data_IF_329405635963
#
_entry.id   IF_329405635963
#
_cell.length_a   1.000
_cell.length_b   1.000
_cell.length_c   1.000
_cell.angle_alpha   90.00
_cell.angle_beta   90.00
_cell.angle_gamma   90.00
#
_symmetry.space_group_name_H-M   'P 1'
#
loop_
_entity.id
_entity.type
_entity.pdbx_description
1 polymer ?
#
# COMPACT_ATOMS: atom_id res chain seq x y z
N UNK A 1 -2.62 -4.44 -28.04
CA UNK A 1 -2.23 -4.84 -26.25
C UNK A 1 -0.90 -5.39 -26.40
N UNK A 2 0.27 -3.81 -25.82
CA UNK A 2 1.13 -4.26 -25.20
C UNK A 2 1.12 -4.76 -23.92
N UNK A 3 1.41 -6.15 -24.24
CA UNK A 3 1.07 -7.01 -23.16
C UNK A 3 2.70 -6.98 -22.17
N UNK A 4 2.74 -5.72 -21.30
CA UNK A 4 4.27 -5.69 -20.58
C UNK A 4 3.81 -7.03 -19.58
N UNK A 5 5.05 -7.52 -19.83
CA UNK A 5 5.65 -8.94 -18.90
C UNK A 5 5.74 -8.43 -17.98
N UNK A 6 4.71 -9.72 -16.90
CA UNK A 6 4.42 -9.30 -15.64
C UNK A 6 6.48 -8.97 -15.04
N UNK A 7 6.38 -8.47 -13.52
CA UNK A 7 7.68 -8.27 -13.29
C UNK A 7 8.34 -9.47 -12.81
N UNK A 8 7.95 -10.69 -12.84
CA UNK A 8 7.88 -12.05 -12.29
C UNK A 8 8.75 -12.75 -13.87
N UNK A 9 8.07 -12.50 -14.72
CA UNK A 9 8.79 -13.14 -16.12
C UNK A 9 10.41 -13.24 -16.32
N UNK A 10 10.87 -14.31 -16.50
CA UNK A 10 12.77 -14.30 -16.93
C UNK A 10 13.17 -13.75 -15.13
N UNK A 11 12.89 -13.94 -14.03
CA UNK A 11 13.42 -13.77 -13.00
C UNK A 11 13.35 -15.03 -12.57
N UNK A 12 14.27 -15.49 -11.57
CA UNK A 12 14.58 -16.94 -10.76
C UNK A 12 13.63 -16.46 -9.47
N UNK A 13 13.01 -17.35 -8.43
CA UNK A 13 12.54 -17.15 -7.66
C UNK A 13 13.10 -16.78 -6.27
N UNK A 14 14.61 -16.92 -6.41
CA UNK A 14 15.37 -16.25 -5.55
C UNK A 14 15.55 -14.57 -6.11
N UNK A 15 15.99 -14.47 -7.17
CA UNK A 15 15.72 -12.71 -7.54
C UNK A 15 14.48 -12.22 -7.02
N UNK A 16 12.89 -12.97 -7.52
CA UNK A 16 11.66 -12.32 -6.94
C UNK A 16 11.59 -12.03 -4.98
N UNK A 17 12.41 -13.12 -4.61
CA UNK A 17 12.56 -12.78 -3.02
C UNK A 17 13.57 -11.81 -2.65
N UNK A 18 14.36 -11.24 -3.05
CA UNK A 18 15.08 -10.39 -3.26
C UNK A 18 14.84 -8.86 -3.31
N UNK A 19 13.53 -8.74 -4.22
CA UNK A 19 12.91 -7.42 -4.33
C UNK A 19 12.75 -6.74 -3.30
N UNK A 20 12.70 -7.78 -1.79
CA UNK A 20 11.84 -6.96 -0.77
C UNK A 20 10.80 -5.87 -0.83
N UNK A 21 10.13 -5.83 -2.02
CA UNK A 21 8.72 -5.17 -2.43
C UNK A 21 7.82 -5.99 -1.96
N UNK A 22 6.77 -5.11 -1.64
CA UNK A 22 5.29 -5.63 -1.42
C UNK A 22 4.49 -6.33 -2.73
N UNK A 23 3.56 -6.92 -2.99
CA UNK A 23 2.91 -7.03 -3.99
C UNK A 23 1.38 -7.33 -3.75
N UNK A 24 0.81 -7.05 -4.82
CA UNK A 24 -0.77 -7.69 -4.62
C UNK A 24 -0.95 -8.72 -5.58
N UNK A 25 -1.59 -10.14 -5.01
CA UNK A 25 -1.99 -11.23 -5.27
C UNK A 25 -3.52 -10.85 -5.78
N UNK A 26 -3.93 -11.14 -6.67
CA UNK A 26 -5.43 -11.16 -7.07
C UNK A 26 -5.69 -12.18 -7.60
N UNK A 27 -6.46 -13.29 -6.66
CA UNK A 27 -7.43 -14.71 -6.99
C UNK A 27 -7.66 -14.60 -7.60
N UNK A 28 -8.54 -15.74 -8.49
CA UNK A 28 -9.35 -16.21 -9.14
C UNK A 28 -10.65 -16.00 -8.96
N UNK A 29 -11.34 -16.50 -7.51
CA UNK A 29 -12.39 -15.98 -7.28
C UNK A 29 -12.43 -14.61 -7.20
N UNK A 30 -11.62 -13.33 -7.31
CA UNK A 30 -11.73 -12.17 -7.16
C UNK A 30 -10.89 -11.41 -5.40
N UNK A 31 -10.82 -12.34 -5.06
CA UNK A 31 -10.19 -11.81 -3.56
C UNK A 31 -8.87 -11.32 -3.93
N UNK A 32 -8.48 -10.12 -3.07
CA UNK A 32 -7.11 -9.50 -3.19
C UNK A 32 -5.95 -9.19 -1.78
N UNK A 33 -5.47 -9.93 -2.07
CA UNK A 33 -4.22 -9.79 -1.03
C UNK A 33 -3.02 -8.99 -1.29
N UNK A 34 -2.62 -7.99 -0.35
CA UNK A 34 -1.54 -7.50 -0.26
C UNK A 34 -0.06 -7.80 1.00
N UNK A 35 0.66 -7.43 0.33
CA UNK A 35 1.93 -8.57 1.49
C UNK A 35 3.67 -8.02 0.69
N UNK A 36 3.82 -8.95 1.88
CA UNK A 36 5.44 -9.20 1.56
C UNK A 36 5.57 -10.87 1.36
N UNK A 37 6.21 -11.43 -0.33
CA UNK A 37 6.41 -12.32 -0.12
C UNK A 37 7.51 -12.78 0.92
N UNK A 38 7.39 -14.03 1.34
CA UNK A 38 8.43 -14.67 2.49
C UNK A 38 8.78 -16.18 1.76
N UNK A 39 10.02 -16.63 1.70
CA UNK A 39 10.24 -17.43 1.12
C UNK A 39 10.14 -18.78 2.36
N UNK A 40 9.22 -19.73 2.13
CA UNK A 40 9.08 -21.15 2.98
C UNK A 40 9.94 -22.02 3.23
N UNK A 41 10.79 -22.68 4.15
CA UNK A 41 11.58 -23.40 3.97
C UNK A 41 11.30 -24.79 3.62
N UNK A 42 11.62 -25.04 2.10
CA UNK A 42 11.53 -26.62 1.74
C UNK A 42 10.26 -27.29 2.24
N UNK A 43 9.36 -26.95 1.58
CA UNK A 43 8.37 -28.10 1.84
C UNK A 43 8.33 -29.63 1.51
N UNK A 44 7.86 -30.42 2.28
CA UNK A 44 8.60 -31.97 2.13
C UNK A 44 8.44 -32.18 1.31
N UNK A 45 8.19 -32.10 0.14
CA UNK A 45 8.58 -32.49 -0.94
C UNK A 45 9.56 -32.18 -1.81
N UNK A 46 10.40 -31.12 -1.49
CA UNK A 46 11.48 -30.36 -1.86
C UNK A 46 11.13 -29.43 -2.98
N UNK A 47 10.06 -28.76 -3.06
CA UNK A 47 9.52 -27.53 -3.84
C UNK A 47 10.01 -26.31 -3.15
N UNK A 48 10.57 -25.27 -3.47
CA UNK A 48 10.94 -23.66 -3.30
C UNK A 48 9.69 -22.82 -3.30
N UNK A 49 9.02 -22.50 -2.55
CA UNK A 49 7.52 -21.15 -2.16
C UNK A 49 7.88 -20.08 -1.98
N UNK A 50 7.17 -19.28 -2.47
CA UNK A 50 6.94 -18.17 -1.68
C UNK A 50 5.99 -17.82 -2.08
N UNK A 51 5.32 -17.84 -0.38
CA UNK A 51 4.25 -17.16 -0.17
C UNK A 51 3.76 -15.65 1.07
N UNK A 52 2.94 -15.73 0.96
CA UNK A 52 2.74 -14.30 1.78
C UNK A 52 2.00 -14.95 2.72
N UNK A 53 2.14 -14.23 3.91
CA UNK A 53 1.55 -14.66 5.41
C UNK A 53 0.19 -13.60 5.62
N UNK A 54 -0.87 -14.29 5.91
CA UNK A 54 -2.57 -13.83 5.67
C UNK A 54 -2.27 -13.03 7.13
N UNK A 55 -2.05 -14.07 8.31
CA UNK A 55 -2.02 -13.43 9.27
C UNK A 55 -1.09 -14.06 10.86
N UNK A 56 -1.30 -13.66 12.00
CA UNK A 56 -0.52 -14.07 13.38
C UNK A 56 -0.65 -15.43 13.24
N UNK A 57 -1.21 -16.40 12.89
CA UNK A 57 -1.59 -17.75 12.65
C UNK A 57 -0.77 -18.49 11.70
N UNK A 58 0.00 -17.99 11.12
CA UNK A 58 1.22 -18.44 9.98
C UNK A 58 -0.21 -19.12 8.96
N UNK A 59 -1.25 -18.74 9.00
CA UNK A 59 -1.56 -19.04 7.56
C UNK A 59 -0.90 -18.36 6.41
N UNK A 60 -1.03 -18.89 5.07
CA UNK A 60 0.14 -18.64 4.14
C UNK A 60 -0.54 -18.83 3.12
N UNK A 61 -0.81 -17.49 2.34
CA UNK A 61 -1.24 -17.69 1.39
C UNK A 61 -0.07 -17.91 -0.29
N UNK A 62 -0.68 -18.93 -0.76
CA UNK A 62 0.97 -19.38 -1.60
C UNK A 62 0.94 -19.11 -3.05
N UNK A 63 1.97 -18.20 -3.51
CA UNK A 63 1.98 -17.61 -4.98
C UNK A 63 2.95 -17.50 -5.85
N UNK A 64 3.95 -18.34 -5.39
CA UNK A 64 5.17 -18.70 -6.22
C UNK A 64 5.58 -19.92 -5.88
N UNK A 65 5.83 -20.58 -7.10
CA UNK A 65 6.76 -22.64 -7.00
C UNK A 65 7.51 -22.07 -7.63
N UNK A 66 8.52 -22.66 -7.31
CA UNK A 66 9.94 -23.22 -8.08
C UNK A 66 10.83 -24.45 -8.12
N UNK A 67 10.99 -25.76 -8.89
CA UNK A 67 11.77 -26.49 -8.64
C UNK A 67 12.95 -26.34 -7.47
N UNK A 68 13.46 -25.07 -7.76
CA UNK A 68 14.71 -24.67 -6.79
C UNK A 68 14.42 -22.74 -6.84
N UNK A 69 15.47 -22.27 -5.94
CA UNK A 69 15.39 -20.93 -5.86
C UNK A 69 15.62 -20.10 -7.34
N UNK A 70 16.47 -21.14 -8.24
CA UNK A 70 17.75 -20.19 -9.01
C UNK A 70 16.67 -20.52 -10.71
N UNK A 71 15.59 -21.51 -10.74
CA UNK A 71 15.18 -21.54 -11.36
C UNK A 71 13.87 -20.33 -11.47
N UNK A 72 13.19 -20.24 -12.65
CA UNK A 72 11.90 -19.08 -13.05
C UNK A 72 10.59 -20.14 -12.62
N UNK A 73 9.36 -19.31 -11.41
CA UNK A 73 8.59 -19.92 -10.85
C UNK A 73 7.53 -19.84 -11.96
N UNK A 74 6.77 -20.75 -11.27
CA UNK A 74 5.21 -21.01 -12.07
C UNK A 74 4.10 -20.13 -10.75
N UNK A 75 3.55 -19.64 -11.06
CA UNK A 75 1.81 -18.86 -10.54
C UNK A 75 0.71 -20.70 -10.78
N UNK A 76 -0.04 -20.82 -8.97
CA UNK A 76 -0.39 -21.64 -9.18
C UNK A 76 -2.13 -21.44 -10.11
N UNK A 77 -2.62 -22.48 -10.38
CA UNK A 77 -3.79 -21.86 -11.06
C UNK A 77 -4.95 -20.93 -10.52
N UNK A 78 -4.85 -20.46 -9.07
CA UNK A 78 -5.93 -19.84 -8.72
C UNK A 78 -5.76 -18.55 -7.85
N UNK A 79 -4.54 -18.53 -8.47
CA UNK A 79 -3.69 -16.69 -8.62
C UNK A 79 -3.90 -16.45 -9.93
N UNK A 80 -4.80 -15.72 -9.76
CA UNK A 80 -4.94 -14.39 -11.26
C UNK A 80 -4.18 -13.53 -11.70
N UNK A 81 -3.41 -12.77 -11.10
CA UNK A 81 -2.24 -11.74 -11.00
C UNK A 81 -1.58 -11.16 -9.56
N UNK A 82 -0.38 -10.79 -9.76
CA UNK A 82 0.87 -10.61 -9.00
C UNK A 82 1.21 -9.70 -9.65
N UNK A 83 1.11 -8.24 -9.10
CA UNK A 83 1.48 -7.07 -9.44
C UNK A 83 2.42 -6.27 -8.24
N UNK A 84 3.58 -6.15 -8.69
CA UNK A 84 4.71 -5.48 -7.62
C UNK A 84 4.17 -3.97 -7.16
N UNK A 85 3.85 -3.66 -6.16
CA UNK A 85 3.68 -2.41 -5.34
C UNK A 85 4.92 -2.11 -4.78
N UNK A 86 4.57 -0.66 -4.64
CA UNK A 86 5.82 0.66 -4.21
C UNK A 86 6.12 0.46 -2.97
N UNK A 87 6.51 -0.28 -2.16
CA UNK A 87 6.38 0.46 -0.57
C UNK A 87 6.57 1.98 -0.74
N UNK A 88 5.72 2.62 -0.24
CA UNK A 88 6.08 4.27 0.20
C UNK A 88 7.19 4.23 1.03
N UNK A 89 7.70 5.24 0.43
CA UNK A 89 8.89 5.96 1.00
C UNK A 89 8.32 6.30 2.61
N UNK A 90 9.06 5.38 3.78
CA UNK A 90 8.31 5.56 5.21
C UNK A 90 9.51 6.82 5.73
N UNK A 91 8.90 7.74 6.52
CA UNK A 91 10.15 8.34 7.61
C UNK A 91 9.73 7.42 8.69
N UNK A 92 10.94 7.32 9.74
CA UNK A 92 10.94 6.54 10.82
C UNK A 92 10.93 7.77 11.68
N UNK A 93 9.69 7.25 12.35
CA UNK A 93 9.59 7.58 13.65
C UNK A 93 10.15 7.05 14.84
N UNK A 94 11.16 7.59 15.90
CA UNK A 94 11.67 6.75 16.74
C UNK A 94 10.97 7.29 18.27
N UNK A 95 10.65 8.14 18.05
CA UNK A 95 9.15 8.89 19.24
C UNK A 95 7.91 8.28 19.29
N UNK A 96 7.76 7.47 20.66
CA UNK A 96 6.08 7.11 20.27
C UNK A 96 5.20 8.68 20.17
N UNK A 97 5.23 9.34 20.78
CA UNK A 97 4.94 10.92 21.00
C UNK A 97 4.85 11.58 19.53
N UNK A 98 5.47 11.47 18.62
CA UNK A 98 5.64 11.69 17.18
C UNK A 98 4.50 11.20 16.48
N UNK A 99 3.98 10.01 17.30
CA UNK A 99 3.42 8.79 16.35
C UNK A 99 2.08 9.67 16.14
N UNK A 100 1.11 9.98 14.78
CA UNK A 100 0.06 10.14 14.49
C UNK A 100 -0.86 8.97 13.61
N UNK A 101 -2.20 9.41 13.76
CA UNK A 101 -2.76 8.25 12.94
C UNK A 101 -2.77 8.17 11.10
N UNK A 102 -2.58 7.19 11.33
CA UNK A 102 -2.13 6.53 9.65
C UNK A 102 -0.48 6.06 9.57
N UNK A 103 0.26 6.48 10.65
CA UNK A 103 1.46 5.80 10.62
C UNK A 103 1.44 4.02 11.03
N UNK A 104 2.17 3.63 10.75
CA UNK A 104 2.45 2.00 11.14
C UNK A 104 3.32 1.80 12.44
N UNK A 105 2.63 1.63 13.23
CA UNK A 105 3.50 1.24 14.91
C UNK A 105 3.98 -0.36 14.48
N UNK A 106 5.41 0.18 14.92
CA UNK A 106 6.41 -1.41 14.64
C UNK A 106 6.25 -1.70 16.39
N UNK A 107 5.90 -2.83 16.21
CA UNK A 107 6.29 -3.36 17.91
C UNK A 107 7.50 -3.96 18.37
N UNK A 108 8.26 -3.90 19.27
CA UNK A 108 9.43 -4.35 19.69
C UNK A 108 9.58 -6.09 19.45
N UNK A 109 8.49 -6.88 18.90
CA UNK A 109 8.45 -8.30 18.28
C UNK A 109 8.92 -8.36 16.87
N UNK A 110 8.86 -7.10 16.13
CA UNK A 110 8.64 -6.67 14.43
C UNK A 110 7.51 -6.73 13.84
N UNK A 111 6.69 -6.80 14.86
CA UNK A 111 5.21 -7.16 14.06
C UNK A 111 4.62 -5.39 13.77
N UNK A 112 3.69 -5.38 12.65
CA UNK A 112 3.61 -3.67 12.40
C UNK A 112 2.00 -4.12 12.36
N UNK A 113 1.40 -2.53 12.84
CA UNK A 113 0.42 -2.66 12.93
C UNK A 113 -0.15 -0.78 12.52
N UNK A 114 -1.41 -0.46 11.98
CA UNK A 114 -2.13 0.54 11.19
C UNK A 114 -2.34 1.34 12.34
N UNK A 115 -2.19 2.35 12.62
CA UNK A 115 -2.44 3.68 13.79
C UNK A 115 -3.35 4.16 13.37
N UNK A 116 -4.89 4.07 14.34
CA UNK A 116 -6.20 4.28 14.07
C UNK A 116 -6.67 5.61 15.49
N UNK A 117 -6.08 5.86 16.01
CA UNK A 117 -6.20 6.49 17.14
C UNK A 117 -4.59 6.48 18.39
N UNK A 118 -4.38 7.96 18.18
CA UNK A 118 -3.57 8.16 19.55
C UNK A 118 -3.94 8.72 20.72
N UNK A 119 -3.79 8.01 21.96
CA UNK A 119 -4.20 8.98 23.46
C UNK A 119 -3.15 9.21 23.98
N UNK A 120 -3.05 10.60 24.06
CA UNK A 120 -2.31 11.68 25.16
C UNK A 120 -2.06 11.88 26.33
N UNK A 121 -3.50 11.31 26.84
CA UNK A 121 -3.96 11.84 28.52
C UNK A 121 -3.19 11.37 29.47
N UNK A 122 -2.55 12.22 30.45
CA UNK A 122 -1.60 12.71 31.15
C UNK A 122 -2.16 12.25 32.83
N UNK A 123 -3.31 11.93 32.36
CA UNK A 123 -3.99 11.99 33.84
C UNK A 123 -4.73 10.92 34.38
N UNK A 124 -4.34 9.77 34.64
CA UNK A 124 -4.63 8.90 36.44
C UNK A 124 -4.03 7.42 36.21
N UNK A 125 -2.74 7.49 35.11
CA UNK A 125 -2.32 6.04 35.02
C UNK A 125 -0.68 6.17 34.63
N UNK A 126 0.27 6.77 35.62
CA UNK A 126 1.56 6.82 35.57
C UNK A 126 2.23 5.96 34.34
N UNK A 127 2.45 7.19 33.14
CA UNK A 127 3.34 6.82 32.02
C UNK A 127 3.01 5.83 30.98
N UNK A 128 1.71 6.13 30.50
CA UNK A 128 1.53 4.79 29.10
C UNK A 128 1.03 5.10 28.20
N UNK A 129 1.55 6.02 27.28
CA UNK A 129 1.19 6.63 25.97
C UNK A 129 0.89 5.45 25.15
N UNK A 130 -0.52 5.49 25.18
CA UNK A 130 -1.21 4.46 23.90
C UNK A 130 -1.48 4.87 22.46
N UNK A 131 -1.41 3.63 21.48
CA UNK A 131 -1.70 4.16 20.11
C UNK A 131 -2.75 2.94 19.92
N UNK A 132 -3.72 3.55 19.46
CA UNK A 132 -4.98 2.25 19.29
C UNK A 132 -4.22 1.56 17.82
N UNK A 133 -4.24 0.70 17.21
CA UNK A 133 -4.12 0.02 16.28
C UNK A 133 -5.20 -0.88 15.42
N UNK A 134 -5.15 -0.97 14.33
CA UNK A 134 -5.94 -1.90 14.09
C UNK A 134 -5.19 -3.63 13.80
N UNK A 135 -6.01 -4.43 14.30
CA UNK A 135 -5.27 -5.66 14.02
C UNK A 135 -6.18 -7.02 13.47
N UNK A 136 -5.82 -7.60 12.38
CA UNK A 136 -6.57 -8.42 11.33
C UNK A 136 -8.14 -8.13 10.83
N UNK A 137 -8.68 -8.88 10.62
CA UNK A 137 -9.99 -8.81 9.79
C UNK A 137 -11.23 -8.53 11.13
N UNK A 138 -11.95 -7.82 11.22
CA UNK A 138 -13.31 -6.83 11.17
C UNK A 138 -13.01 -6.33 12.70
N UNK A 139 -13.03 -4.95 12.49
CA UNK A 139 -13.33 -4.08 13.13
C UNK A 139 -12.27 -3.62 14.64
N UNK A 140 -11.41 -4.31 14.38
CA UNK A 140 -11.11 -5.12 15.95
C UNK A 140 -9.63 -4.01 16.22
N UNK A 141 -9.48 -3.38 17.41
CA UNK A 141 -8.78 -2.44 17.84
C UNK A 141 -8.07 -2.27 18.78
N UNK A 142 -6.87 -2.39 19.38
CA UNK A 142 -6.54 -2.74 20.77
C UNK A 142 -5.29 -1.75 21.07
N UNK A 143 -5.57 -1.41 22.29
CA UNK A 143 -4.36 -0.37 22.54
C UNK A 143 -3.13 -1.08 22.78
N UNK A 144 -2.08 -0.12 22.49
CA UNK A 144 -0.63 -0.68 21.85
C UNK A 144 0.10 0.17 23.22
N UNK A 145 0.79 0.24 23.92
CA UNK A 145 1.55 0.89 25.10
C UNK A 145 2.82 1.21 24.68
N UNK A 146 3.45 2.26 25.04
CA UNK A 146 5.03 2.83 24.93
C UNK A 146 6.19 1.48 25.18
N UNK A 147 5.35 0.64 25.94
CA UNK A 147 6.72 -0.84 26.28
C UNK A 147 6.60 -1.54 25.55
N UNK A 148 5.88 -1.83 24.46
CA UNK A 148 5.50 -2.35 23.08
C UNK A 148 6.18 -1.92 22.12
N UNK A 149 6.57 -0.38 21.90
CA UNK A 149 6.81 0.29 20.84
C UNK A 149 8.26 0.45 20.66
N UNK A 150 8.75 -0.05 19.41
CA UNK A 150 9.98 0.11 18.98
C UNK A 150 10.55 1.40 18.09
N UNK A 151 9.63 1.26 17.20
CA UNK A 151 9.35 2.58 16.56
C UNK A 151 8.39 2.53 15.47
N UNK A 152 7.90 3.55 14.73
CA UNK A 152 6.97 3.92 13.51
C UNK A 152 7.38 4.16 12.09
N UNK A 153 6.82 4.03 11.17
CA UNK A 153 6.80 4.09 9.86
C UNK A 153 5.79 4.96 9.51
N UNK A 154 5.92 6.18 8.82
CA UNK A 154 5.04 7.68 8.38
C UNK A 154 5.13 7.50 6.58
N UNK A 155 4.27 6.84 6.28
CA UNK A 155 4.30 6.57 4.65
C UNK A 155 4.03 7.97 4.36
N UNK A 156 5.31 8.50 3.89
CA UNK A 156 5.96 9.76 3.27
C UNK A 156 4.31 9.66 1.74
N UNK A 157 3.36 10.42 1.95
CA UNK A 157 2.42 10.83 0.77
C UNK A 157 3.04 10.66 -0.49
N UNK A 158 2.96 9.89 -0.99
CA UNK A 158 3.24 9.60 -2.80
C UNK A 158 2.46 10.59 -3.78
N UNK A 159 3.04 11.73 -3.89
CA UNK A 159 2.41 12.98 -4.17
C UNK A 159 2.51 12.67 -5.60
N UNK A 160 1.34 12.94 -6.72
CA UNK A 160 1.76 13.37 -7.85
C UNK A 160 3.10 14.39 -8.15
N UNK A 161 4.41 13.86 -9.43
CA UNK A 161 5.49 15.07 -9.00
C UNK A 161 5.63 15.30 -11.10
N UNK A 162 4.48 14.81 -11.26
CA UNK A 162 4.64 15.44 -13.10
C UNK A 162 3.41 15.78 -13.55
N UNK A 163 3.04 15.83 -15.01
CA UNK A 163 2.29 15.91 -15.44
C UNK A 163 1.34 14.77 -15.60
N UNK A 164 -0.32 14.44 -16.05
CA UNK A 164 -0.76 13.13 -16.25
C UNK A 164 -2.03 12.65 -15.60
N UNK A 165 -2.15 11.36 -15.95
CA UNK A 165 -3.08 11.06 -15.53
C UNK A 165 -2.38 10.24 -14.21
N UNK A 166 -3.08 10.26 -13.41
CA UNK A 166 -2.68 9.60 -11.29
C UNK A 166 -4.09 8.64 -11.26
N UNK A 167 -3.54 7.77 -10.26
CA UNK A 167 -4.57 6.92 -9.58
C UNK A 167 -4.26 7.32 -7.86
N UNK A 168 -5.01 7.92 -7.04
CA UNK A 168 -5.31 8.05 -5.91
C UNK A 168 -4.89 6.45 -5.00
N UNK A 169 -4.95 6.35 -3.78
CA UNK A 169 -5.51 5.43 -2.79
C UNK A 169 -6.37 4.58 -3.16
N UNK A 170 -7.52 4.82 -3.41
CA UNK A 170 -8.68 4.10 -3.60
C UNK A 170 -9.03 3.66 -4.93
N UNK A 171 -8.09 4.03 -6.03
CA UNK A 171 -8.23 4.05 -7.66
C UNK A 171 -8.72 5.19 -8.51
N UNK A 172 -9.18 6.03 -7.60
CA UNK A 172 -9.98 7.02 -8.35
C UNK A 172 -9.15 7.80 -9.05
N UNK A 173 -9.19 8.15 -10.43
CA UNK A 173 -8.42 8.94 -11.50
C UNK A 173 -8.17 10.40 -11.26
N UNK A 174 -6.83 11.23 -11.55
CA UNK A 174 -7.41 12.17 -11.66
C UNK A 174 -6.01 13.09 -12.52
N UNK A 175 -6.63 14.13 -12.64
CA UNK A 175 -5.51 14.78 -13.86
C UNK A 175 -4.52 15.50 -13.39
N UNK A 176 -3.50 15.76 -13.43
CA UNK A 176 -2.42 16.89 -13.08
C UNK A 176 -1.35 17.34 -14.43
N UNK A 177 -2.01 18.49 -14.50
CA UNK A 177 -2.04 19.89 -15.45
C UNK A 177 -0.31 20.44 -15.33
N UNK A 178 0.09 21.07 -16.33
CA UNK A 178 1.72 21.70 -17.08
C UNK A 178 1.58 22.66 -15.88
N UNK A 179 1.34 22.51 -15.03
CA UNK A 179 1.49 24.24 -13.72
C UNK A 179 2.17 23.12 -12.63
N UNK A 180 2.39 21.55 -12.77
CA UNK A 180 3.24 20.75 -11.53
C UNK A 180 2.12 21.14 -10.05
N UNK A 181 1.24 21.99 -10.09
CA UNK A 181 0.41 22.15 -8.62
C UNK A 181 -0.96 22.12 -8.61
N UNK A 182 -1.54 21.39 -9.61
CA UNK A 182 -3.16 21.70 -9.63
C UNK A 182 -3.66 19.61 -9.73
N UNK A 183 -3.99 19.44 -8.98
CA UNK A 183 -5.03 17.98 -9.02
C UNK A 183 -5.94 17.92 -9.40
N UNK A 184 -6.51 17.39 -10.43
CA UNK A 184 -8.35 17.42 -10.60
C UNK A 184 -9.07 16.81 -10.91
N UNK A 185 -10.27 16.32 -10.56
CA UNK A 185 -11.45 15.38 -10.53
C UNK A 185 -12.02 15.20 -11.95
N UNK A 186 -11.53 14.77 -12.81
CA UNK A 186 -12.68 14.81 -14.27
C UNK A 186 -13.98 14.18 -14.30
N UNK A 187 -14.29 13.67 -13.15
CA UNK A 187 -15.82 13.10 -13.08
C UNK A 187 -16.29 14.21 -11.89
N UNK A 188 -15.83 15.08 -11.49
CA UNK A 188 -16.61 16.21 -10.96
C UNK A 188 -16.70 17.58 -12.02
N UNK A 189 -16.25 17.31 -12.97
CA UNK A 189 -16.50 18.52 -14.22
C UNK A 189 -18.33 18.46 -14.22
N UNK A 190 -18.63 20.01 -13.68
CA UNK A 190 -19.80 20.10 -14.04
C UNK A 190 -19.91 21.29 -15.42
N UNK A 191 -20.82 21.50 -16.66
CA UNK A 191 -20.76 22.39 -17.08
C UNK A 191 -21.74 23.30 -17.31
N UNK A 192 -21.86 24.61 -16.79
CA UNK A 192 -22.84 25.57 -16.41
C UNK A 192 -22.86 26.62 -17.53
N UNK A 193 -24.23 26.48 -18.05
CA UNK A 193 -24.21 27.59 -18.96
C UNK A 193 -25.30 28.72 -18.48
N UNK A 194 -24.71 29.66 -18.60
CA UNK A 194 -25.57 30.98 -17.90
C UNK A 194 -25.15 32.40 -18.83
N UNK A 195 -26.45 32.93 -19.10
CA UNK A 195 -26.21 34.19 -20.15
C UNK A 195 -25.22 34.34 -20.60
N UNK A 196 -25.19 33.21 -21.56
CA UNK A 196 -24.01 33.55 -22.94
C UNK A 196 -22.71 32.97 -22.42
N UNK A 197 -22.55 33.02 -21.35
CA UNK A 197 -21.07 32.51 -20.67
C UNK A 197 -20.96 30.87 -20.18
N UNK A 198 -19.61 30.23 -21.12
CA UNK A 198 -19.59 28.93 -20.20
C UNK A 198 -18.80 29.10 -19.18
N UNK A 199 -19.24 28.48 -18.46
CA UNK A 199 -18.31 28.15 -16.87
C UNK A 199 -18.55 26.97 -16.42
N UNK A 200 -16.93 26.55 -16.08
CA UNK A 200 -16.80 24.75 -15.99
C UNK A 200 -16.38 24.99 -14.36
N UNK A 201 -17.12 23.95 -13.55
CA UNK A 201 -17.07 23.42 -12.19
C UNK A 201 -16.45 22.35 -12.21
N UNK A 202 -15.58 22.16 -11.06
CA UNK A 202 -15.16 20.90 -10.69
C UNK A 202 -14.20 21.17 -9.52
N UNK A 203 -13.83 19.59 -8.91
CA UNK A 203 -13.22 19.63 -7.53
C UNK A 203 -11.69 20.03 -8.24
N UNK A 204 -10.94 21.21 -7.73
CA UNK A 204 -9.34 21.45 -8.17
C UNK A 204 -8.45 21.42 -6.48
N UNK A 205 -7.36 21.27 -6.28
CA UNK A 205 -6.81 21.55 -5.19
C UNK A 205 -5.28 21.42 -5.46
N UNK A 206 -4.30 21.98 -4.25
CA UNK A 206 -2.91 22.05 -4.82
C UNK A 206 -2.02 20.55 -4.67
N UNK A 207 -1.58 20.19 -5.72
CA UNK A 207 -0.66 18.75 -5.91
C UNK A 207 -0.06 18.77 -4.17
N UNK A 208 -0.24 19.67 -3.81
CA UNK A 208 0.71 19.13 -1.44
C UNK A 208 -0.03 19.74 -0.57
N UNK A 209 -1.81 20.07 -1.47
CA UNK A 209 -2.94 20.32 -0.28
C UNK A 209 -2.74 19.02 0.48
N UNK A 210 -3.48 19.57 1.84
CA UNK A 210 -3.71 18.51 3.13
C UNK A 210 -4.51 17.86 2.19
N UNK A 211 -5.49 18.33 1.44
CA UNK A 211 -6.39 17.04 0.24
C UNK A 211 -5.99 16.21 -0.74
N UNK A 212 -4.85 16.92 -1.15
CA UNK A 212 -3.96 15.66 -2.12
C UNK A 212 -3.46 14.91 -0.81
N UNK A 213 -2.83 15.24 0.54
CA UNK A 213 -2.11 14.48 0.95
C UNK A 213 -3.30 13.43 1.77
N UNK A 214 -4.35 12.99 1.78
CA UNK A 214 -5.05 12.50 2.74
C UNK A 214 -5.47 11.69 1.22
N UNK A 215 -5.37 11.55 0.00
CA UNK A 215 -5.52 10.62 -1.16
C UNK A 215 -4.63 10.12 -1.92
N UNK A 216 -3.36 10.41 -1.17
CA UNK A 216 -2.42 9.14 -1.41
C UNK A 216 -2.08 8.06 -0.82
N UNK A 217 -1.58 7.22 -1.48
CA UNK A 217 0.03 7.29 -2.13
C UNK A 217 -1.08 7.85 -3.51
N UNK A 218 -0.65 7.99 -4.55
CA UNK A 218 -0.76 8.34 -6.17
C UNK A 218 0.22 7.44 -6.93
N UNK A 219 -0.56 7.18 -7.78
CA UNK A 219 0.62 5.89 -8.57
C UNK A 219 0.07 6.47 -10.09
N UNK A 220 1.06 6.38 -11.03
CA UNK A 220 0.53 6.87 -12.06
C UNK A 220 -0.56 5.81 -13.04
N UNK A 221 -1.41 6.23 -13.50
CA UNK A 221 -2.32 5.20 -14.04
C UNK A 221 -1.76 4.85 -15.65
N UNK A 222 -1.77 3.76 -15.66
CA UNK A 222 -0.99 3.37 -16.38
C UNK A 222 -1.75 4.08 -18.14
N UNK A 223 -0.82 4.33 -18.99
CA UNK A 223 -1.51 4.83 -20.78
C UNK A 223 -2.07 3.83 -21.68
N UNK A 224 -2.72 2.74 -21.57
CA UNK A 224 -2.86 2.32 -22.48
C UNK A 224 -3.31 3.12 -23.79
N UNK A 225 -1.82 2.38 -24.48
CA UNK A 225 -1.86 2.88 -26.07
C UNK A 225 -2.57 2.72 -26.89
N UNK A 226 -3.37 3.15 -27.38
CA UNK A 226 -4.79 2.81 -28.25
C UNK A 226 -4.06 2.14 -30.15
#
# INVERSE_FOLDING_TARGET
MSSEKPFWEGKTLMEIQNLDKRVKVTMENGDVFIGKLVRRSRDTDGICSLSMQLDAHRTYLHVFSAESSDTQPVIPSYVDTVELLDDPEYERIDRIEDVRVGDIFVAMNGNKFSVVAVDFDDDKTNRTLAVMVQVDDLDSHVWMFNSNFAYALRPTPKLPDHDGLWLDKNGKTWVVSDSDTTLFDPGSLIRIINSGSLKIKGIAFGTKSDDAIKLAPFRPAKVVEA
#
